data_IF_661724277651
#
_entry.id   IF_661724277651
#
_cell.length_a   1.000
_cell.length_b   1.000
_cell.length_c   1.000
_cell.angle_alpha   90.00
_cell.angle_beta   90.00
_cell.angle_gamma   90.00
#
_symmetry.space_group_name_H-M   'P 1'
#
loop_
_entity.id
_entity.type
_entity.pdbx_description
1 polymer ?
#
# COMPACT_ATOMS: atom_id res chain seq x y z
N UNK A 1 -14.27 -7.79 -47.58
CA UNK A 1 -13.43 -7.81 -46.01
C UNK A 1 -14.42 -7.68 -45.13
N UNK A 2 -14.52 -8.95 -44.54
CA UNK A 2 -15.88 -9.26 -43.41
C UNK A 2 -14.66 -9.19 -42.26
N UNK A 3 -15.15 -8.43 -41.13
CA UNK A 3 -14.60 -8.72 -39.69
C UNK A 3 -14.99 -10.12 -39.13
N UNK A 4 -14.33 -11.38 -38.97
CA UNK A 4 -15.31 -12.01 -38.27
C UNK A 4 -15.01 -11.50 -36.16
N UNK A 5 -16.28 -11.17 -36.17
CA UNK A 5 -16.05 -10.98 -35.01
C UNK A 5 -16.28 -12.31 -33.99
N UNK A 6 -15.02 -12.39 -33.32
CA UNK A 6 -14.86 -13.22 -32.21
C UNK A 6 -15.82 -13.15 -31.51
N UNK A 7 -16.98 -14.24 -31.47
CA UNK A 7 -17.56 -14.20 -30.29
C UNK A 7 -17.13 -14.75 -29.29
N UNK A 8 -17.22 -13.61 -27.80
CA UNK A 8 -16.71 -14.08 -26.55
C UNK A 8 -16.88 -15.58 -26.17
N UNK A 9 -15.87 -16.36 -25.59
CA UNK A 9 -16.32 -17.85 -25.22
C UNK A 9 -17.31 -17.62 -24.09
N UNK A 10 -18.52 -18.56 -24.54
CA UNK A 10 -19.75 -18.63 -23.74
C UNK A 10 -19.16 -19.51 -22.17
N UNK A 11 -18.92 -18.77 -21.18
CA UNK A 11 -18.90 -19.38 -19.96
C UNK A 11 -18.29 -18.50 -18.96
N UNK A 12 -17.76 -17.02 -19.32
CA UNK A 12 -17.73 -15.78 -18.01
C UNK A 12 -18.58 -15.85 -17.21
N UNK A 13 -18.98 -16.73 -15.77
CA UNK A 13 -19.50 -16.25 -14.88
C UNK A 13 -19.35 -15.35 -14.32
N UNK A 14 -20.61 -14.43 -14.59
CA UNK A 14 -20.58 -13.09 -13.79
C UNK A 14 -20.22 -13.16 -12.14
N UNK A 15 -18.41 -12.75 -12.08
CA UNK A 15 -17.72 -13.00 -11.14
C UNK A 15 -18.21 -11.41 -10.23
N UNK A 16 -19.32 -11.97 -9.24
CA UNK A 16 -19.66 -11.15 -8.38
C UNK A 16 -18.64 -10.40 -7.82
N UNK A 17 -18.56 -9.07 -8.25
CA UNK A 17 -17.74 -8.34 -7.97
C UNK A 17 -17.70 -7.52 -6.25
N UNK A 18 -17.29 -8.81 -5.25
CA UNK A 18 -17.57 -8.58 -3.82
C UNK A 18 -16.57 -7.10 -3.48
N UNK A 19 -16.98 -6.64 -3.18
CA UNK A 19 -16.66 -5.12 -2.54
C UNK A 19 -15.78 -5.35 -1.28
N UNK A 20 -14.77 -5.44 -1.33
CA UNK A 20 -13.71 -6.23 -0.49
C UNK A 20 -13.68 -4.81 0.68
N UNK A 21 -14.79 -5.27 1.21
CA UNK A 21 -15.09 -4.23 2.87
C UNK A 21 -13.87 -4.97 3.70
N UNK A 22 -12.63 -3.69 3.71
CA UNK A 22 -11.55 -3.51 4.21
C UNK A 22 -11.62 -3.07 5.46
N UNK A 23 -11.58 -3.53 6.76
CA UNK A 23 -11.60 -3.07 8.12
C UNK A 23 -10.51 -1.64 7.59
N UNK A 24 -11.45 -0.47 8.39
CA UNK A 24 -10.24 0.75 8.90
C UNK A 24 -9.80 0.62 10.06
N UNK A 25 -10.04 -0.68 10.94
CA UNK A 25 -9.10 -0.83 11.81
C UNK A 25 -9.37 -2.03 12.88
N UNK A 26 -8.48 -2.50 13.63
CA UNK A 26 -8.65 -3.41 14.77
C UNK A 26 -9.50 -2.82 15.97
N UNK A 27 -9.94 -1.73 16.11
CA UNK A 27 -10.49 -1.14 17.00
C UNK A 27 -9.53 -0.88 18.22
N UNK A 28 -8.28 -0.90 17.46
CA UNK A 28 -6.97 -0.50 18.88
C UNK A 28 -6.43 1.12 19.07
N UNK A 29 -5.96 1.52 19.79
CA UNK A 29 -5.21 2.72 19.15
C UNK A 29 -3.76 2.38 18.32
N UNK A 30 -3.67 3.26 17.22
CA UNK A 30 -2.63 3.19 16.04
C UNK A 30 -1.42 3.10 17.38
N UNK A 31 -0.55 2.16 16.46
CA UNK A 31 0.58 1.72 17.12
C UNK A 31 1.90 2.91 17.17
N UNK A 32 1.50 4.16 16.22
CA UNK A 32 2.25 5.07 15.71
C UNK A 32 1.89 5.66 16.28
N UNK A 33 2.40 6.72 17.67
CA UNK A 33 1.72 7.99 17.71
C UNK A 33 2.25 9.45 16.35
N UNK A 34 1.85 10.44 16.36
CA UNK A 34 2.00 11.66 15.47
C UNK A 34 3.43 12.01 15.23
N UNK A 35 3.87 12.04 16.39
CA UNK A 35 5.68 11.93 16.22
C UNK A 35 6.10 10.45 15.37
N UNK A 36 5.97 9.58 15.52
CA UNK A 36 6.15 8.43 15.06
C UNK A 36 5.27 8.29 13.11
N UNK A 37 4.76 8.65 12.77
CA UNK A 37 3.66 8.95 11.63
C UNK A 37 4.98 10.15 11.17
N UNK A 38 5.47 11.00 11.66
CA UNK A 38 6.14 12.43 11.28
C UNK A 38 7.64 11.62 10.66
N UNK A 39 7.80 10.89 11.39
CA UNK A 39 9.23 10.63 11.05
C UNK A 39 9.65 9.77 10.17
N UNK A 40 8.51 8.90 10.12
CA UNK A 40 8.22 7.98 9.02
C UNK A 40 8.01 8.63 7.77
N UNK A 41 6.91 9.61 7.34
CA UNK A 41 6.92 10.28 6.61
C UNK A 41 8.22 10.68 6.02
N UNK A 42 8.86 11.39 7.37
CA UNK A 42 10.24 12.13 6.61
C UNK A 42 11.68 11.19 6.25
N UNK A 43 11.79 9.88 6.39
CA UNK A 43 12.80 9.20 6.56
C UNK A 43 11.96 8.11 5.25
N UNK A 44 10.94 7.92 4.50
CA UNK A 44 10.64 7.70 3.24
C UNK A 44 10.15 8.56 2.28
N UNK A 45 10.84 10.00 2.37
CA UNK A 45 10.79 10.97 1.45
C UNK A 45 12.34 10.67 1.08
N UNK A 46 12.64 10.91 1.99
CA UNK A 46 14.30 11.09 1.16
C UNK A 46 14.92 9.65 0.66
N UNK A 47 13.90 8.49 0.88
CA UNK A 47 14.30 7.84 0.53
C UNK A 47 14.07 7.61 -1.06
N UNK A 48 12.96 7.77 -0.93
CA UNK A 48 12.21 8.43 -2.24
C UNK A 48 13.18 9.09 -3.25
N UNK A 49 13.44 9.78 -2.65
CA UNK A 49 14.15 10.93 -3.43
C UNK A 49 16.04 10.94 -3.41
N UNK A 50 16.45 9.70 -3.02
CA UNK A 50 17.40 8.75 -3.39
C UNK A 50 17.46 7.94 -4.35
N UNK A 51 16.27 7.33 -4.22
CA UNK A 51 16.46 6.32 -4.68
C UNK A 51 15.43 6.67 -5.99
N UNK A 52 15.60 7.79 -6.79
CA UNK A 52 14.28 8.17 -7.96
C UNK A 52 14.85 7.49 -8.84
N UNK A 53 16.18 7.38 -9.17
CA UNK A 53 16.82 6.93 -10.39
C UNK A 53 17.08 5.47 -10.67
N UNK A 54 16.41 4.45 -9.70
CA UNK A 54 16.36 3.13 -9.66
C UNK A 54 15.04 2.35 -10.06
N UNK A 55 15.07 2.22 -10.94
CA UNK A 55 14.02 1.57 -11.88
C UNK A 55 13.32 0.63 -11.60
N UNK A 56 14.08 0.22 -10.12
CA UNK A 56 13.14 -1.09 -9.41
C UNK A 56 13.27 -0.94 -7.77
N UNK A 57 13.20 0.46 -7.36
CA UNK A 57 13.20 0.49 -6.08
C UNK A 57 11.88 1.23 -5.25
N UNK A 58 11.21 0.22 -4.51
CA UNK A 58 10.35 0.95 -3.97
C UNK A 58 10.48 1.12 -1.95
N UNK A 59 9.67 2.27 -1.68
CA UNK A 59 10.54 2.67 -0.28
C UNK A 59 9.10 2.44 0.59
N UNK A 60 9.02 1.57 0.98
CA UNK A 60 7.91 0.92 1.82
C UNK A 60 8.32 1.93 2.81
N UNK A 61 7.64 1.85 4.21
CA UNK A 61 7.61 2.49 5.36
C UNK A 61 6.78 1.42 6.70
N UNK A 62 7.72 1.11 7.91
CA UNK A 62 6.98 0.61 9.20
C UNK A 62 7.99 1.02 10.22
N UNK A 63 7.27 1.76 11.27
CA UNK A 63 8.62 1.85 12.26
C UNK A 63 8.48 1.53 13.67
N UNK A 64 9.30 0.82 14.11
CA UNK A 64 8.96 -0.12 15.96
C UNK A 64 10.26 1.25 16.52
N UNK A 65 9.46 2.07 16.79
CA UNK A 65 10.66 2.81 17.62
C UNK A 65 9.92 2.32 19.09
N UNK A 66 11.26 1.58 20.09
CA UNK A 66 10.92 1.75 21.45
C UNK A 66 12.08 3.27 21.96
N UNK A 67 11.05 4.01 23.17
CA UNK A 67 11.31 5.14 23.31
C UNK A 67 12.07 4.25 24.68
N UNK A 68 13.00 4.12 25.48
CA UNK A 68 13.76 3.85 27.04
C UNK A 68 13.85 5.71 27.48
N UNK A 69 13.00 5.96 28.28
CA UNK A 69 13.44 7.28 29.33
C UNK A 69 14.66 6.74 29.86
N UNK A 70 15.77 7.96 29.71
CA UNK A 70 17.40 7.99 30.52
C UNK A 70 17.15 6.73 31.45
N UNK A 71 18.81 6.41 31.13
CA UNK A 71 19.23 5.67 32.41
C UNK A 71 19.82 6.77 33.74
#
# INVERSE_FOLDING_TARGET
MSAELLAPPAGLAKRRRRVADYPEGDGKPMAESDAHISHIINAREILRHWLREVEMAYAGANMLLYYQEGN
#
